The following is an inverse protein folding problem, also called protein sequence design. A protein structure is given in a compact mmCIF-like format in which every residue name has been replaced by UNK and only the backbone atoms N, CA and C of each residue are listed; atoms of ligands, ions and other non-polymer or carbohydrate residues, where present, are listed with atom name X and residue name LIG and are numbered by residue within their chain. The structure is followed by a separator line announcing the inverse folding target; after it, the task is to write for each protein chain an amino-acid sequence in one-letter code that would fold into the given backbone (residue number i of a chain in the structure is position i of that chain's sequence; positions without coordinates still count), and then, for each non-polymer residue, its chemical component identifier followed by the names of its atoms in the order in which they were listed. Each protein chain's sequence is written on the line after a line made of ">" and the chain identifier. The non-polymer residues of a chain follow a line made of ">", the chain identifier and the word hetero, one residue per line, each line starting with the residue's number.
data_IF_046621892193
#
_entry.id   IF_046621892193
#
_cell.length_a   1.000
_cell.length_b   1.000
_cell.length_c   1.000
_cell.angle_alpha   90.00
_cell.angle_beta   90.00
_cell.angle_gamma   90.00
#
_symmetry.space_group_name_H-M   'P 1'
#
loop_
_entity.id
_entity.type
_entity.pdbx_description
1 polymer ?
#
# COMPACT_ATOMS: atom_id res chain seq x y z
N UNK A 1 9.01 12.85 -5.41
CA UNK A 1 10.98 13.37 -5.36
C UNK A 1 10.89 12.30 -3.91
N UNK A 2 12.55 11.54 -3.94
CA UNK A 2 12.22 10.65 -3.26
C UNK A 2 13.01 11.36 -1.92
N UNK A 3 12.51 11.11 -0.87
CA UNK A 3 13.06 12.13 0.14
C UNK A 3 13.76 11.25 1.32
N UNK A 4 15.27 10.69 1.72
CA UNK A 4 15.53 9.85 2.40
C UNK A 4 15.87 10.87 3.58
N UNK A 5 14.81 10.96 4.48
CA UNK A 5 15.20 11.48 6.20
C UNK A 5 15.17 10.87 7.00
N UNK A 6 16.11 11.13 7.68
CA UNK A 6 16.78 10.44 9.14
C UNK A 6 17.43 8.97 9.15
N UNK A 7 18.74 8.96 9.58
CA UNK A 7 19.71 7.67 9.83
C UNK A 7 19.26 7.75 11.65
N UNK A 8 18.38 7.28 11.84
CA UNK A 8 18.51 7.13 13.98
C UNK A 8 19.95 6.47 14.29
N UNK A 9 20.24 6.49 15.42
CA UNK A 9 21.37 6.07 16.01
C UNK A 9 21.19 4.21 16.60
N UNK A 10 19.30 4.23 16.04
CA UNK A 10 19.52 2.75 15.79
C UNK A 10 19.92 1.97 14.84
N UNK A 11 20.32 0.37 14.32
CA UNK A 11 21.06 0.14 13.51
C UNK A 11 20.08 -0.36 12.12
N UNK A 12 18.89 0.76 12.08
CA UNK A 12 17.84 0.65 10.62
C UNK A 12 17.80 1.97 10.01
N UNK A 13 17.87 1.69 8.93
CA UNK A 13 17.47 2.41 7.60
C UNK A 13 16.34 2.76 7.44
N UNK A 14 15.66 3.59 7.18
CA UNK A 14 13.84 4.18 6.89
C UNK A 14 13.66 4.51 5.46
N UNK A 15 13.36 4.55 4.09
CA UNK A 15 13.23 4.89 2.92
C UNK A 15 11.71 4.76 2.95
N UNK A 16 11.59 6.54 2.81
CA UNK A 16 9.88 6.86 2.87
C UNK A 16 9.78 7.74 1.34
N UNK A 17 9.05 7.26 0.64
CA UNK A 17 8.16 6.94 -0.70
C UNK A 17 6.77 7.75 -0.98
N UNK A 18 7.29 9.10 -1.56
CA UNK A 18 5.69 9.65 -1.74
C UNK A 18 5.49 9.66 -3.13
N UNK A 19 4.39 9.24 -3.54
CA UNK A 19 4.01 9.85 -5.42
C UNK A 19 2.79 9.60 -5.18
N UNK A 20 2.10 10.40 -6.41
CA UNK A 20 0.35 10.22 -6.96
C UNK A 20 -0.01 8.66 -7.01
N UNK A 21 0.65 7.78 -7.62
CA UNK A 21 0.72 6.13 -7.98
C UNK A 21 1.98 5.73 -8.04
N UNK A 22 1.89 4.37 -8.07
CA UNK A 22 3.20 3.48 -7.99
C UNK A 22 2.38 2.36 -8.88
N UNK A 23 3.68 1.46 -9.62
CA UNK A 23 3.07 0.79 -10.16
C UNK A 23 3.46 -0.72 -9.62
N UNK A 24 2.92 -1.92 -9.98
CA UNK A 24 3.31 -3.48 -9.03
C UNK A 24 4.50 -3.41 -9.00
N UNK A 25 4.51 -3.36 -7.84
CA UNK A 25 6.36 -3.83 -7.29
C UNK A 25 6.97 -2.16 -7.36
N UNK A 26 7.06 -1.25 -8.21
CA UNK A 26 7.87 -0.55 -7.95
C UNK A 26 8.93 0.00 -7.07
N UNK A 27 7.99 0.08 -5.98
CA UNK A 27 8.59 0.51 -4.25
C UNK A 27 9.72 -0.18 -4.22
N UNK A 28 9.66 -1.95 -4.08
CA UNK A 28 10.12 -2.81 -3.75
C UNK A 28 11.23 -3.08 -4.46
N UNK A 29 11.36 -2.61 -5.93
CA UNK A 29 12.87 -2.68 -6.75
C UNK A 29 13.30 -1.02 -6.40
N UNK A 30 12.45 -0.11 -6.37
CA UNK A 30 13.32 0.94 -5.82
C UNK A 30 14.16 0.94 -4.70
N UNK A 31 13.85 -0.01 -3.58
CA UNK A 31 14.21 -0.10 -2.61
C UNK A 31 15.91 -1.28 -2.51
N UNK A 32 15.33 -2.13 -3.56
CA UNK A 32 16.19 -3.68 -4.23
C UNK A 32 17.69 -2.71 -4.63
N UNK A 33 17.72 -1.78 -5.12
CA UNK A 33 18.60 -1.01 -5.95
C UNK A 33 19.22 -0.23 -5.42
N UNK A 34 18.72 0.59 -4.24
CA UNK A 34 19.28 1.13 -3.44
C UNK A 34 19.94 0.24 -2.43
N UNK A 35 19.25 -0.58 -2.03
CA UNK A 35 20.39 -1.58 -1.10
C UNK A 35 21.80 -2.27 -1.93
N UNK A 36 21.55 -2.54 -3.06
CA UNK A 36 22.66 -3.01 -3.85
C UNK A 36 23.48 -1.71 -4.04
N UNK A 37 23.25 -0.93 -4.14
CA UNK A 37 24.32 0.65 -4.30
C UNK A 37 24.86 0.85 -2.72
N UNK A 38 24.15 0.53 -1.73
CA UNK A 38 24.57 0.87 -0.02
C UNK A 38 25.67 -0.48 0.07
N UNK A 39 25.23 -1.30 -0.31
CA UNK A 39 26.65 -2.78 -0.19
C UNK A 39 27.20 -2.75 -1.48
N UNK A 40 27.89 -1.63 -2.43
CA UNK A 40 28.72 -1.70 -2.93
C UNK A 40 28.37 -2.68 -4.09
N UNK A 41 27.80 -3.62 -4.41
CA UNK A 41 27.19 -4.06 -5.52
C UNK A 41 26.58 -3.75 -6.98
N UNK A 42 26.82 -2.59 -7.16
CA UNK A 42 26.16 -1.33 -8.02
C UNK A 42 26.57 -0.09 -7.66
N UNK A 43 27.28 0.91 -8.75
CA UNK A 43 27.82 1.68 -8.68
C UNK A 43 26.68 2.65 -8.80
N UNK A 44 26.93 3.72 -7.40
CA UNK A 44 25.75 4.80 -7.86
C UNK A 44 25.30 5.57 -9.22
N UNK A 45 26.41 5.33 -10.23
CA UNK A 45 26.33 5.94 -12.06
C UNK A 45 25.62 4.75 -12.16
N UNK A 46 25.60 3.91 -11.97
CA UNK A 46 24.70 2.58 -12.12
C UNK A 46 23.49 2.86 -12.44
N UNK A 47 22.88 3.74 -12.34
CA UNK A 47 21.32 3.91 -11.50
C UNK A 47 20.71 4.73 -12.72
N UNK A 48 21.31 5.53 -13.61
CA UNK A 48 20.67 5.98 -14.48
C UNK A 48 20.31 5.31 -16.26
N UNK A 49 21.54 4.25 -15.97
CA UNK A 49 21.22 2.87 -17.37
C UNK A 49 20.31 1.83 -16.45
N UNK A 50 20.32 1.80 -15.48
CA UNK A 50 18.72 1.17 -14.88
C UNK A 50 17.23 1.53 -15.44
N UNK A 51 17.62 3.50 -14.99
CA UNK A 51 16.19 4.24 -14.94
C UNK A 51 16.18 4.53 -16.60
N UNK A 52 16.73 4.08 -17.80
CA UNK A 52 17.10 4.29 -18.65
C UNK A 52 16.57 2.89 -19.95
N UNK A 53 17.15 1.72 -19.12
CA UNK A 53 17.11 0.41 -19.56
C UNK A 53 15.40 0.04 -19.84
N UNK A 54 14.89 -0.23 -20.10
CA UNK A 54 13.37 -1.04 -20.66
C UNK A 54 13.76 -2.35 -19.88
N UNK A 55 14.91 -2.96 -19.99
CA UNK A 55 14.56 -4.42 -19.30
C UNK A 55 14.92 -4.90 -18.22
N UNK A 56 14.15 -5.62 -17.52
CA UNK A 56 14.32 -5.82 -16.27
C UNK A 56 15.14 -6.81 -15.60
N UNK A 57 16.33 -7.43 -17.11
CA UNK A 57 17.36 -8.34 -16.49
C UNK A 57 18.63 -7.65 -15.54
N UNK A 58 18.52 -6.08 -15.65
CA UNK A 58 19.15 -5.38 -15.06
C UNK A 58 18.81 -5.04 -13.64
N UNK A 59 17.39 -5.44 -12.87
CA UNK A 59 16.76 -5.06 -11.87
C UNK A 59 16.90 -6.13 -10.97
N UNK A 60 17.77 -5.55 -10.00
CA UNK A 60 17.73 -6.61 -8.34
C UNK A 60 16.51 -7.35 -8.43
N UNK A 61 16.56 -8.51 -7.52
CA UNK A 61 15.04 -9.02 -7.57
C UNK A 61 14.34 -8.16 -6.31
N UNK A 62 13.07 -7.63 -6.14
CA UNK A 62 12.37 -6.78 -5.17
C UNK A 62 12.66 -7.19 -4.00
N UNK A 63 12.70 -5.95 -2.99
CA UNK A 63 13.47 -6.16 -2.13
C UNK A 63 11.74 -7.01 -0.98
N UNK A 64 12.12 -7.84 0.01
CA UNK A 64 11.18 -8.49 0.96
C UNK A 64 9.80 -7.49 0.96
N UNK A 65 8.77 -7.91 1.48
CA UNK A 65 7.29 -7.23 1.42
C UNK A 65 7.07 -6.74 2.66
N UNK A 66 7.55 -7.67 3.84
CA UNK A 66 7.33 -7.21 4.96
C UNK A 66 7.92 -6.12 5.56
N UNK A 67 8.81 -5.39 4.99
CA UNK A 67 9.23 -4.24 5.41
C UNK A 67 8.76 -3.19 4.64
N UNK A 68 7.75 -3.19 3.77
CA UNK A 68 7.33 -1.86 3.20
C UNK A 68 5.98 -2.02 3.91
N UNK A 69 5.14 -0.49 4.55
CA UNK A 69 4.07 -0.21 5.10
C UNK A 69 3.61 1.03 4.15
N UNK A 70 2.57 1.19 3.93
CA UNK A 70 1.47 2.24 3.84
C UNK A 70 1.52 3.56 5.02
N UNK A 71 2.10 4.56 5.29
CA UNK A 71 2.42 5.57 6.20
C UNK A 71 1.18 6.60 5.98
N UNK A 72 0.47 7.44 4.77
CA UNK A 72 -0.05 8.68 4.75
C UNK A 72 -0.82 8.34 3.45
N UNK A 73 -1.86 8.69 3.45
CA UNK A 73 -2.63 9.01 1.88
C UNK A 73 -3.24 10.49 2.10
N UNK A 74 -3.10 10.97 1.54
CA UNK A 74 -3.94 12.72 1.44
C UNK A 74 -4.84 12.96 0.20
N UNK A 75 -5.57 12.93 1.20
CA UNK A 75 -7.35 13.82 0.42
C UNK A 75 -7.20 14.94 0.70
N UNK A 76 -7.90 16.00 -0.31
CA UNK A 76 -7.76 17.14 -0.33
C UNK A 76 -8.75 17.13 0.65
N UNK A 77 -9.44 18.51 1.00
CA UNK A 77 -9.99 19.26 1.96
C UNK A 77 -11.76 18.56 1.40
N UNK A 78 -11.82 18.87 0.26
CA UNK A 78 -13.57 18.47 -0.48
C UNK A 78 -13.72 17.22 -0.51
N UNK A 79 -12.27 16.10 -0.58
CA UNK A 79 -13.01 14.82 -0.73
C UNK A 79 -13.52 14.31 0.76
N UNK A 80 -13.23 15.54 2.12
CA UNK A 80 -13.30 14.93 3.46
C UNK A 80 -15.04 15.34 3.92
N UNK A 81 -15.31 16.27 2.70
CA UNK A 81 -16.84 17.01 2.96
C UNK A 81 -17.81 15.68 3.37
N UNK A 82 -18.51 15.24 4.28
CA UNK A 82 -19.28 13.82 4.54
C UNK A 82 -20.83 15.06 3.96
N UNK A 83 -21.65 15.08 3.18
CA UNK A 83 -23.23 15.16 2.77
C UNK A 83 -23.58 14.45 4.09
N UNK A 84 -24.35 14.68 5.13
CA UNK A 84 -24.85 14.68 6.54
C UNK A 84 -26.22 14.10 5.88
N UNK A 85 -27.02 13.93 4.66
CA UNK A 85 -27.88 13.51 4.42
C UNK A 85 -27.56 12.15 3.55
N UNK A 86 -27.45 10.98 4.30
CA UNK A 86 -27.39 9.54 4.21
C UNK A 86 -28.04 8.98 4.52
N UNK A 87 -29.64 8.73 4.81
CA UNK A 87 -30.53 7.86 5.19
C UNK A 87 -29.42 6.41 5.97
N UNK A 88 -29.22 6.79 7.34
CA UNK A 88 -28.61 5.23 7.78
C UNK A 88 -29.81 4.45 7.68
N UNK A 89 -29.30 3.19 6.76
CA UNK A 89 -29.99 2.38 6.42
C UNK A 89 -30.69 1.52 7.25
N UNK A 90 -31.81 2.06 7.78
CA UNK A 90 -32.19 1.02 9.45
C UNK A 90 -32.06 -0.43 8.96
N UNK A 91 -31.28 -1.05 9.41
CA UNK A 91 -31.09 -2.88 9.49
C UNK A 91 -32.04 -2.65 10.81
N UNK A 92 -34.01 -2.58 9.53
CA UNK A 92 -35.18 -3.59 10.84
C UNK A 92 -34.54 -5.20 10.63
N UNK A 93 -34.22 -5.36 12.15
CA UNK A 93 -34.17 -6.91 12.69
C UNK A 93 -36.07 -7.03 11.92
N UNK A 94 -36.27 -7.69 11.42
CA UNK A 94 -37.56 -8.07 10.73
C UNK A 94 -36.98 -9.87 11.68
N UNK A 95 -37.15 -9.92 12.61
CA UNK A 95 -37.18 -11.28 13.17
C UNK A 95 -38.42 -12.36 12.51
N UNK A 96 -38.06 -13.25 11.60
CA UNK A 96 -39.14 -14.26 11.58
C UNK A 96 -39.24 -15.50 12.97
N UNK A 97 -40.04 -14.79 13.69
CA UNK A 97 -40.79 -15.78 14.61
C UNK A 97 -42.00 -16.54 14.24
N UNK A 98 -42.07 -17.35 13.94
CA UNK A 98 -42.88 -18.68 14.08
C UNK A 98 -44.35 -18.35 14.05
N UNK A 99 -45.00 -19.33 13.27
CA UNK A 99 -46.35 -20.11 13.06
C UNK A 99 -46.39 -21.18 12.59
N UNK A 100 -46.71 -22.16 13.83
CA UNK A 100 -47.62 -23.37 13.45
C UNK A 100 -48.85 -23.57 12.81
N UNK A 101 -48.93 -24.48 12.23
CA UNK A 101 -50.14 -25.27 11.38
C UNK A 101 -50.48 -26.70 11.99
N UNK A 102 -51.80 -26.33 13.14
CA UNK A 102 -52.59 -27.10 13.94
C UNK A 102 -53.35 -28.25 12.57
N UNK A 103 -53.14 -29.76 13.33
CA UNK A 103 -53.89 -30.48 12.74
C UNK A 103 -55.07 -30.96 12.25
N UNK A 104 -55.63 -31.68 11.54
CA UNK A 104 -57.10 -32.42 12.07
C UNK A 104 -57.22 -33.74 11.66
N UNK A 105 -57.36 -34.39 12.50
CA UNK A 105 -57.41 -36.23 11.77
C UNK A 105 -58.71 -36.63 10.98
N UNK A 106 -58.31 -37.75 10.07
CA UNK A 106 -59.36 -38.83 9.84
C UNK A 106 -58.64 -39.70 9.14
#
# INVERSE_FOLDING_TARGET
>A
ALDLQHIDCSRRISIRVRGNSFLQHQVRYMVAALLHVGQGKMKPDDMEQLLRASDSRFTPHPAPAHGLYLMEVKYPPEALSFHHDVPTRAMTAEGETGKEGEGTED
#
